data_IF_594022391807
#
_entry.id   IF_594022391807
#
_cell.length_a   1.000
_cell.length_b   1.000
_cell.length_c   1.000
_cell.angle_alpha   90.00
_cell.angle_beta   90.00
_cell.angle_gamma   90.00
#
_symmetry.space_group_name_H-M   'P 1'
#
loop_
_entity.id
_entity.type
_entity.pdbx_description
1 polymer ?
#
# COMPACT_ATOMS: atom_id res chain seq x y z
N UNK A 1 -24.30 10.72 28.93
CA UNK A 1 -23.96 9.37 28.22
C UNK A 1 -24.92 8.66 27.19
N UNK A 2 -24.59 8.79 25.73
CA UNK A 2 -26.28 8.52 25.16
C UNK A 2 -26.12 6.70 25.12
N UNK A 3 -27.07 6.56 25.18
CA UNK A 3 -27.68 4.33 25.17
C UNK A 3 -26.92 3.42 24.34
N UNK A 4 -25.92 4.49 23.57
CA UNK A 4 -25.14 3.59 22.72
C UNK A 4 -23.75 3.68 23.02
N UNK A 5 -23.20 3.87 24.26
CA UNK A 5 -21.88 4.33 25.35
C UNK A 5 -20.97 5.01 24.23
N UNK A 6 -21.20 6.09 23.84
CA UNK A 6 -20.83 6.76 23.17
C UNK A 6 -20.54 8.41 24.19
N UNK A 7 -19.50 8.17 24.30
CA UNK A 7 -18.66 9.49 25.54
C UNK A 7 -18.41 10.87 25.18
N UNK A 8 -17.27 10.66 23.83
CA UNK A 8 -16.90 11.84 22.89
C UNK A 8 -17.45 12.26 21.88
N UNK A 9 -17.53 13.43 21.16
CA UNK A 9 -17.95 14.00 19.71
C UNK A 9 -16.72 14.53 18.97
N UNK A 10 -16.16 14.04 17.59
CA UNK A 10 -15.18 14.79 17.33
C UNK A 10 -16.03 15.94 16.07
N UNK A 11 -15.60 16.60 16.29
CA UNK A 11 -15.68 17.82 15.63
C UNK A 11 -15.15 18.58 14.23
N UNK A 12 -14.69 17.98 13.26
CA UNK A 12 -13.97 18.48 12.08
C UNK A 12 -14.82 19.70 11.37
N UNK A 13 -13.87 21.18 11.59
CA UNK A 13 -14.44 22.27 10.58
C UNK A 13 -13.03 22.17 9.76
N UNK A 14 -14.02 22.54 8.92
CA UNK A 14 -13.40 23.01 7.38
C UNK A 14 -12.48 24.43 7.29
N UNK A 15 -11.09 24.39 7.25
CA UNK A 15 -11.00 25.40 7.32
C UNK A 15 -11.41 26.71 6.77
N UNK A 16 -11.50 26.51 5.30
CA UNK A 16 -11.66 27.29 3.67
C UNK A 16 -12.96 27.41 3.99
N UNK A 17 -13.91 26.54 3.87
CA UNK A 17 -15.51 26.32 3.42
C UNK A 17 -16.28 26.51 4.98
N UNK A 18 -15.21 26.40 6.28
CA UNK A 18 -16.22 26.69 7.64
C UNK A 18 -17.17 25.44 8.10
N UNK A 19 -17.25 24.13 6.82
CA UNK A 19 -18.30 23.24 6.60
C UNK A 19 -17.77 22.56 8.28
N UNK A 20 -18.59 21.76 9.03
CA UNK A 20 -18.70 21.12 10.18
C UNK A 20 -19.29 19.64 10.01
N UNK A 21 -18.85 19.19 10.46
CA UNK A 21 -19.48 17.69 10.75
C UNK A 21 -18.75 17.07 11.72
N UNK A 22 -20.13 16.17 12.62
CA UNK A 22 -19.90 15.61 14.06
C UNK A 22 -19.57 14.08 13.74
N UNK A 23 -18.84 13.64 14.73
CA UNK A 23 -18.92 11.82 14.22
C UNK A 23 -18.97 11.35 16.81
N UNK A 24 -19.63 10.55 16.83
CA UNK A 24 -19.87 10.21 17.65
C UNK A 24 -18.83 9.13 18.51
N UNK A 25 -17.79 9.29 19.45
CA UNK A 25 -16.62 8.28 19.33
C UNK A 25 -16.92 7.78 21.03
N UNK A 26 -16.97 6.54 21.39
CA UNK A 26 -16.92 5.15 22.34
C UNK A 26 -15.84 5.53 23.07
N UNK A 27 -13.94 5.82 22.61
CA UNK A 27 -13.60 6.39 23.66
C UNK A 27 -12.41 7.67 23.03
N UNK A 28 -11.74 7.73 23.61
CA UNK A 28 -10.53 8.37 22.79
C UNK A 28 -9.55 8.02 22.00
N UNK A 29 -9.85 6.37 21.89
CA UNK A 29 -8.61 5.64 20.95
C UNK A 29 -8.86 5.67 19.67
N UNK A 30 -9.59 6.40 18.77
CA UNK A 30 -9.25 6.61 17.70
C UNK A 30 -7.99 7.82 18.11
N UNK A 31 -7.07 7.74 17.53
CA UNK A 31 -5.75 8.52 17.92
C UNK A 31 -5.44 9.33 16.52
N UNK A 32 -6.06 10.23 16.10
CA UNK A 32 -5.67 11.44 15.31
C UNK A 32 -4.41 12.01 16.10
N UNK A 33 -3.09 12.26 14.94
CA UNK A 33 -2.18 12.21 15.55
C UNK A 33 -1.37 12.97 14.42
N UNK A 34 -0.86 14.59 14.36
CA UNK A 34 0.15 14.87 13.72
C UNK A 34 1.32 14.73 14.43
N UNK A 35 2.65 13.92 14.03
CA UNK A 35 4.07 13.90 14.59
C UNK A 35 4.78 13.61 13.86
N UNK A 36 6.63 14.09 14.26
CA UNK A 36 7.59 13.77 13.12
C UNK A 36 7.70 12.09 13.18
N UNK A 37 7.70 11.59 14.35
CA UNK A 37 7.54 9.88 14.48
C UNK A 37 7.40 9.62 15.03
N UNK A 38 6.20 8.52 14.59
CA UNK A 38 5.93 7.33 15.33
C UNK A 38 6.30 6.02 15.63
N UNK A 39 6.40 5.52 16.84
CA UNK A 39 6.88 3.55 16.78
C UNK A 39 6.00 3.34 17.55
N UNK A 40 5.69 1.98 17.29
CA UNK A 40 4.95 0.83 17.71
C UNK A 40 3.73 1.11 18.32
N UNK A 41 2.42 0.90 17.27
CA UNK A 41 0.81 1.33 17.36
C UNK A 41 0.37 0.25 16.98
N UNK A 42 -1.02 -0.10 17.57
CA UNK A 42 -1.72 -1.28 17.54
C UNK A 42 -3.21 -0.42 17.84
N UNK A 43 -3.95 -0.84 16.25
CA UNK A 43 -5.56 -0.87 16.45
C UNK A 43 -6.02 -0.54 15.09
N UNK A 44 -6.94 1.23 15.67
CA UNK A 44 -7.38 1.66 14.61
C UNK A 44 -6.79 3.04 14.38
N UNK A 45 -5.91 3.65 13.48
CA UNK A 45 -5.21 4.76 13.63
C UNK A 45 -5.20 5.53 12.58
N UNK A 46 -5.28 6.88 12.35
CA UNK A 46 -5.37 7.76 11.66
C UNK A 46 -4.10 8.97 11.84
N UNK A 47 -2.91 8.92 11.04
CA UNK A 47 -1.87 9.50 11.28
C UNK A 47 -1.13 10.64 9.97
N UNK A 48 -0.67 11.72 10.18
CA UNK A 48 0.03 12.39 9.69
C UNK A 48 1.66 12.67 9.84
N UNK A 49 2.40 12.42 9.99
CA UNK A 49 4.09 12.35 10.43
C UNK A 49 4.77 11.74 8.76
N UNK A 50 5.92 12.25 9.70
CA UNK A 50 7.48 11.82 8.60
C UNK A 50 7.56 10.79 8.64
N UNK A 51 7.82 10.00 9.84
CA UNK A 51 7.95 8.52 9.50
C UNK A 51 7.02 7.74 10.60
N UNK A 52 7.11 6.32 10.44
CA UNK A 52 6.64 5.21 11.21
C UNK A 52 6.88 4.20 10.96
N UNK A 53 7.13 3.33 12.14
CA UNK A 53 7.72 2.54 12.02
C UNK A 53 6.83 1.26 13.38
N UNK A 54 7.03 -0.16 12.72
CA UNK A 54 6.22 -0.98 13.75
C UNK A 54 5.16 -0.72 14.07
N UNK A 55 3.91 -0.99 13.27
CA UNK A 55 2.95 -0.51 13.59
C UNK A 55 1.77 -1.40 12.98
N UNK A 56 0.28 -2.01 13.87
CA UNK A 56 -0.20 -3.53 13.68
C UNK A 56 -2.08 -3.18 13.69
N UNK A 57 -2.77 -3.40 12.80
CA UNK A 57 -4.24 -3.03 12.62
C UNK A 57 -4.40 -2.12 11.22
N UNK A 58 -5.60 -1.48 11.66
CA UNK A 58 -5.97 -0.93 10.52
C UNK A 58 -5.70 0.48 10.30
N UNK A 59 -4.87 1.01 9.81
CA UNK A 59 -4.06 2.51 9.81
C UNK A 59 -3.98 3.16 8.57
N UNK A 60 -4.58 4.37 8.38
CA UNK A 60 -5.07 5.40 7.51
C UNK A 60 -3.67 6.17 7.75
N UNK A 61 -2.45 6.55 7.16
CA UNK A 61 -1.30 7.21 6.99
C UNK A 61 -1.08 7.97 6.23
N UNK A 62 -0.39 9.15 6.20
CA UNK A 62 -0.03 9.99 5.04
C UNK A 62 1.23 10.52 5.79
N UNK A 63 2.73 9.71 5.42
CA UNK A 63 4.10 10.01 5.44
C UNK A 63 5.52 10.10 4.58
N UNK A 64 6.27 10.62 4.91
CA UNK A 64 7.51 10.40 4.11
C UNK A 64 7.41 8.70 4.27
N UNK A 65 7.78 8.29 5.27
CA UNK A 65 8.54 6.49 5.12
C UNK A 65 7.72 5.93 6.22
N UNK A 66 7.16 4.99 5.69
CA UNK A 66 6.89 3.95 6.51
C UNK A 66 7.87 1.92 6.37
N UNK A 67 7.87 1.47 7.56
CA UNK A 67 8.62 0.61 8.04
C UNK A 67 7.96 -0.30 8.36
N UNK A 68 8.26 -1.47 8.50
CA UNK A 68 7.53 -2.70 9.53
C UNK A 68 6.22 -2.85 10.19
N UNK A 69 4.90 -2.48 9.12
CA UNK A 69 4.02 -2.58 9.12
C UNK A 69 2.68 -3.45 9.31
N UNK A 70 1.75 -4.08 10.03
CA UNK A 70 1.03 -5.31 9.45
C UNK A 70 -0.55 -5.08 9.24
N UNK A 71 -1.13 -5.50 8.69
CA UNK A 71 -2.45 -5.40 9.22
C UNK A 71 -3.47 -5.34 7.71
N UNK A 72 -4.66 -4.36 8.19
CA UNK A 72 -5.16 -3.60 6.44
C UNK A 72 -4.93 -2.09 6.86
N UNK A 73 -3.99 -1.57 5.96
CA UNK A 73 -3.24 0.04 5.86
C UNK A 73 -3.59 0.45 4.61
N UNK A 74 -3.62 2.21 4.51
CA UNK A 74 -3.53 2.87 3.61
C UNK A 74 -2.89 3.91 3.96
N UNK A 75 -1.75 4.18 2.46
CA UNK A 75 -0.62 4.78 3.20
C UNK A 75 -0.72 5.85 1.50
N UNK A 76 -0.18 7.13 1.84
CA UNK A 76 -0.05 7.92 0.80
C UNK A 76 1.42 8.45 1.30
N UNK A 77 2.58 7.78 0.68
CA UNK A 77 3.84 8.53 1.01
C UNK A 77 5.21 8.10 0.28
N UNK A 78 6.25 8.55 0.79
CA UNK A 78 6.89 8.49 -0.68
C UNK A 78 7.29 7.14 -0.88
N UNK A 79 8.30 6.58 0.07
CA UNK A 79 8.36 5.49 0.40
C UNK A 79 8.33 3.83 1.81
N UNK A 80 7.87 3.14 1.12
CA UNK A 80 7.12 1.90 2.14
C UNK A 80 8.54 1.11 2.00
N UNK A 81 8.49 0.25 2.91
CA UNK A 81 9.64 -1.18 3.24
C UNK A 81 9.00 -1.78 4.20
N UNK A 82 8.74 -3.28 4.10
CA UNK A 82 9.16 -4.35 4.86
C UNK A 82 7.44 -4.36 5.48
N UNK A 83 6.44 -4.91 4.62
CA UNK A 83 4.95 -4.42 4.98
C UNK A 83 4.20 -6.02 4.31
N UNK A 84 3.07 -5.95 5.79
CA UNK A 84 2.44 -7.11 5.43
C UNK A 84 1.04 -7.29 5.75
N UNK A 85 0.01 -7.80 5.00
CA UNK A 85 -1.09 -7.77 5.05
C UNK A 85 -1.90 -7.82 4.06
N UNK A 86 -3.27 -6.29 4.04
CA UNK A 86 -4.05 -5.97 2.98
C UNK A 86 -3.78 -4.38 2.58
N UNK A 87 -2.44 -4.14 2.24
CA UNK A 87 -2.28 -3.01 1.77
C UNK A 87 -2.97 -1.38 0.22
N UNK A 88 -3.07 -0.57 0.61
CA UNK A 88 -3.53 0.26 -0.52
C UNK A 88 -2.49 1.32 -0.38
N UNK A 89 -1.67 1.42 -1.09
CA UNK A 89 -0.82 2.35 -1.35
C UNK A 89 -0.47 3.22 -2.43
N UNK A 90 -0.30 4.64 -2.61
CA UNK A 90 0.45 5.44 -3.22
C UNK A 90 1.45 6.03 -2.67
N UNK A 91 2.68 5.68 -3.76
CA UNK A 91 3.95 6.45 -3.44
C UNK A 91 5.09 6.09 -4.24
N UNK A 92 5.71 6.54 -3.77
CA UNK A 92 7.17 6.39 -4.97
C UNK A 92 7.91 5.24 -5.04
N UNK A 93 8.19 4.70 -4.04
CA UNK A 93 8.69 3.09 -4.24
C UNK A 93 8.59 2.33 -2.92
N UNK A 94 7.94 1.24 -3.00
CA UNK A 94 8.04 0.10 -2.26
C UNK A 94 9.34 -1.00 -2.50
N UNK A 95 9.60 -1.04 -1.08
CA UNK A 95 9.92 -2.86 -1.29
C UNK A 95 9.87 -4.11 -0.20
N UNK A 96 9.81 -5.09 -0.61
CA UNK A 96 9.69 -5.92 0.06
C UNK A 96 8.51 -6.14 1.34
N UNK A 97 7.41 -5.98 0.71
CA UNK A 97 5.93 -6.73 0.51
C UNK A 97 5.08 -7.80 0.89
N UNK A 98 4.04 -7.87 2.03
CA UNK A 98 3.49 -9.24 1.30
C UNK A 98 2.42 -9.43 1.84
N UNK A 99 1.19 -10.15 0.60
CA UNK A 99 -0.11 -10.33 1.09
C UNK A 99 -0.95 -9.63 0.31
N UNK A 100 -1.78 -8.84 0.56
CA UNK A 100 -2.67 -9.02 -0.96
C UNK A 100 -2.73 -7.47 -0.94
N UNK A 101 -1.83 -6.43 -1.99
CA UNK A 101 -1.81 -4.97 -2.10
C UNK A 101 -2.02 -4.31 -3.61
N UNK A 102 -2.83 -3.46 -3.24
CA UNK A 102 -3.28 -2.43 -4.18
C UNK A 102 -1.83 -1.18 -4.09
N UNK A 103 -1.17 -1.09 -5.78
CA UNK A 103 -0.22 -0.22 -5.59
C UNK A 103 -0.06 0.83 -6.56
N UNK A 104 -0.57 1.92 -6.54
CA UNK A 104 -0.03 3.13 -7.68
C UNK A 104 1.35 3.69 -7.10
N UNK A 105 2.63 3.43 -8.15
CA UNK A 105 3.87 3.57 -7.34
C UNK A 105 4.96 3.72 -8.71
N UNK A 106 6.30 4.67 -8.22
CA UNK A 106 6.94 4.65 -9.60
C UNK A 106 7.79 3.68 -9.57
N UNK A 107 8.64 2.55 -8.10
CA UNK A 107 9.07 1.62 -8.68
C UNK A 107 8.69 0.78 -7.55
N UNK A 108 8.49 -0.91 -7.92
CA UNK A 108 8.23 -1.75 -6.93
C UNK A 108 9.43 -3.13 -7.00
N UNK A 109 10.08 -3.41 -5.50
CA UNK A 109 10.95 -4.14 -5.72
C UNK A 109 10.65 -5.08 -4.28
N UNK A 110 10.62 -6.58 -4.94
CA UNK A 110 10.76 -7.71 -3.29
C UNK A 110 9.81 -7.98 -2.94
N UNK A 111 8.63 -8.03 -3.63
CA UNK A 111 6.69 -7.95 -3.31
C UNK A 111 6.23 -9.61 -3.29
N UNK A 112 5.45 -9.75 -2.51
CA UNK A 112 5.07 -11.18 -2.75
C UNK A 112 3.73 -11.13 -2.41
N UNK A 113 2.75 -12.07 -2.94
CA UNK A 113 0.88 -12.40 -2.79
C UNK A 113 0.55 -12.17 -3.78
N UNK A 114 -0.73 -11.04 -3.87
CA UNK A 114 -1.85 -11.43 -4.32
C UNK A 114 -1.93 -9.42 -5.10
N UNK A 115 -1.31 -9.08 -5.97
CA UNK A 115 -1.01 -7.68 -6.07
C UNK A 115 -1.29 -7.11 -7.74
N UNK A 116 -2.24 -5.87 -7.05
CA UNK A 116 -2.74 -4.76 -8.24
C UNK A 116 -1.55 -3.86 -8.46
N UNK A 117 -1.23 -3.74 -9.65
CA UNK A 117 -0.07 -2.54 -9.47
C UNK A 117 -0.06 -2.02 -10.36
N UNK A 118 -0.27 -0.28 -10.91
CA UNK A 118 0.24 0.54 -12.01
C UNK A 118 1.59 1.48 -11.76
N UNK A 119 2.28 0.71 -11.97
CA UNK A 119 3.67 1.47 -11.70
C UNK A 119 4.63 1.62 -12.96
N UNK A 120 5.47 2.20 -13.01
CA UNK A 120 7.25 2.55 -14.00
C UNK A 120 7.98 0.60 -13.94
N UNK A 121 8.38 0.58 -13.14
CA UNK A 121 9.08 -0.37 -12.69
C UNK A 121 8.73 -1.36 -12.09
N UNK A 122 8.77 -2.46 -12.14
CA UNK A 122 8.70 -4.05 -10.97
C UNK A 122 9.97 -4.56 -11.59
N UNK A 123 10.91 -5.17 -10.34
CA UNK A 123 11.71 -6.00 -10.00
C UNK A 123 11.22 -7.44 -9.19
N UNK A 124 11.76 -8.25 -9.15
CA UNK A 124 11.93 -9.39 -8.43
C UNK A 124 10.68 -9.44 -7.47
N UNK A 125 9.67 -10.07 -7.92
CA UNK A 125 8.28 -10.00 -7.57
C UNK A 125 7.23 -11.25 -7.88
N UNK A 126 7.16 -12.34 -6.41
CA UNK A 126 6.17 -13.43 -6.76
C UNK A 126 4.63 -13.81 -6.19
N UNK A 127 4.07 -14.44 -7.08
CA UNK A 127 2.44 -14.83 -6.55
C UNK A 127 1.52 -14.90 -7.48
N UNK A 128 0.44 -13.78 -7.73
CA UNK A 128 -0.43 -13.67 -8.30
C UNK A 128 -0.58 -12.42 -8.57
N UNK A 129 -0.15 -11.33 -10.32
CA UNK A 129 -0.15 -10.22 -10.01
C UNK A 129 -0.98 -9.53 -11.27
N UNK A 130 -1.28 -8.70 -11.13
CA UNK A 130 -1.77 -7.82 -12.17
C UNK A 130 -1.00 -6.13 -12.51
N UNK A 131 -0.96 -5.86 -13.86
CA UNK A 131 0.40 -5.38 -13.86
C UNK A 131 0.35 -4.25 -14.81
N UNK A 132 0.10 -2.77 -14.94
CA UNK A 132 0.06 -2.13 -16.63
C UNK A 132 1.26 -1.52 -15.77
N UNK A 133 2.31 -1.47 -16.69
CA UNK A 133 3.97 -0.73 -15.80
C UNK A 133 4.69 -0.72 -17.28
N UNK A 134 5.64 0.13 -17.02
CA UNK A 134 6.67 0.10 -18.35
C UNK A 134 7.81 -1.18 -18.55
N UNK A 135 8.42 -1.31 -17.12
CA UNK A 135 8.97 -2.45 -17.14
C UNK A 135 8.69 -3.43 -16.42
N UNK A 136 8.77 -4.52 -16.38
CA UNK A 136 9.23 -5.70 -15.62
C UNK A 136 10.56 -6.83 -15.44
N UNK A 137 11.32 -6.88 -14.58
CA UNK A 137 12.53 -7.98 -14.54
C UNK A 137 12.25 -9.46 -13.12
N UNK A 138 12.52 -9.94 -13.59
CA UNK A 138 12.73 -11.23 -12.59
C UNK A 138 11.14 -11.57 -11.59
N UNK A 139 10.42 -11.53 -12.09
CA UNK A 139 9.28 -12.52 -11.59
C UNK A 139 8.13 -13.08 -12.11
N UNK A 140 7.97 -14.16 -11.18
CA UNK A 140 7.10 -15.38 -11.12
C UNK A 140 5.95 -15.80 -10.14
N UNK A 141 5.09 -16.54 -11.20
CA UNK A 141 3.66 -17.10 -10.51
C UNK A 141 2.92 -17.14 -11.60
N UNK A 142 2.03 -16.17 -11.40
CA UNK A 142 0.82 -16.36 -12.48
C UNK A 142 0.26 -14.62 -12.43
N UNK A 143 0.59 -13.86 -13.61
CA UNK A 143 0.57 -12.82 -14.05
C UNK A 143 -0.26 -12.23 -15.21
N UNK A 144 -0.81 -11.39 -15.04
CA UNK A 144 -1.41 -10.87 -16.41
C UNK A 144 -1.09 -9.40 -16.12
N UNK A 145 -0.22 -8.93 -17.61
CA UNK A 145 0.48 -7.85 -17.49
C UNK A 145 0.30 -6.79 -18.92
N UNK A 146 0.28 -5.90 -18.92
CA UNK A 146 0.13 -5.24 -19.89
C UNK A 146 1.56 -4.30 -19.22
N UNK A 147 2.35 -4.22 -20.63
CA UNK A 147 3.52 -3.08 -20.06
C UNK A 147 4.32 -3.16 -21.87
N UNK A 148 5.70 -2.27 -21.70
CA UNK A 148 6.38 -2.13 -22.34
C UNK A 148 7.43 -3.44 -22.62
N UNK A 149 8.14 -3.65 -22.01
CA UNK A 149 9.47 -4.35 -21.72
C UNK A 149 9.32 -5.72 -20.25
N UNK A 150 9.67 -6.69 -20.83
CA UNK A 150 9.33 -7.87 -19.87
C UNK A 150 11.22 -8.10 -19.93
N UNK A 151 11.80 -8.67 -18.73
CA UNK A 151 12.88 -9.72 -18.87
C UNK A 151 12.71 -11.11 -17.49
N UNK A 152 13.07 -11.61 -18.01
CA UNK A 152 13.74 -12.74 -16.76
C UNK A 152 12.49 -13.03 -15.97
N UNK A 153 10.84 -12.76 -16.39
CA UNK A 153 9.68 -13.16 -15.32
C UNK A 153 9.53 -15.09 -15.51
N UNK A 154 8.92 -15.58 -15.10
CA UNK A 154 8.67 -17.18 -14.74
C UNK A 154 7.25 -17.16 -14.27
N UNK A 155 7.00 -18.25 -14.90
CA UNK A 155 5.08 -18.68 -14.44
C UNK A 155 4.24 -19.20 -15.40
N UNK A 156 3.25 -18.64 -14.87
CA UNK A 156 2.27 -18.85 -16.21
C UNK A 156 1.45 -17.08 -16.54
N UNK A 157 1.75 -16.94 -17.20
CA UNK A 157 1.93 -15.49 -17.53
C UNK A 157 0.97 -14.74 -19.03
N UNK A 158 0.23 -13.93 -18.79
CA UNK A 158 -0.79 -13.17 -19.56
C UNK A 158 -0.16 -12.27 -20.02
N UNK A 159 0.16 -11.82 -21.43
CA UNK A 159 1.25 -10.68 -21.84
C UNK A 159 0.70 -9.71 -22.96
N UNK A 160 0.57 -8.42 -22.52
CA UNK A 160 0.39 -7.09 -23.72
C UNK A 160 1.74 -6.76 -23.74
N UNK A 161 2.88 -7.17 -24.22
CA UNK A 161 3.82 -5.81 -24.40
C UNK A 161 4.59 -5.77 -25.76
N UNK A 162 5.29 -4.86 -26.02
CA UNK A 162 5.76 -4.57 -26.93
C UNK A 162 7.48 -5.45 -27.11
N UNK A 163 7.97 -5.68 -25.58
CA UNK A 163 9.43 -6.19 -26.44
C UNK A 163 9.30 -7.81 -24.81
N UNK A 164 9.99 -8.53 -25.15
CA UNK A 164 9.89 -9.55 -24.25
C UNK A 164 11.40 -10.26 -24.74
N UNK A 165 11.75 -10.90 -23.45
CA UNK A 165 13.25 -11.18 -23.50
C UNK A 165 13.38 -12.65 -22.46
N UNK A 166 13.68 -13.90 -22.52
CA UNK A 166 13.57 -14.55 -21.83
C UNK A 166 12.57 -16.02 -21.96
N UNK A 167 13.50 -16.90 -21.80
CA UNK A 167 12.65 -18.52 -22.08
C UNK A 167 11.36 -19.01 -21.38
N UNK A 168 10.25 -18.42 -21.76
CA UNK A 168 8.97 -19.01 -21.38
C UNK A 168 7.99 -19.40 -22.25
N UNK A 169 7.32 -20.45 -21.68
CA UNK A 169 5.51 -20.89 -21.87
C UNK A 169 4.57 -19.39 -21.76
N UNK A 170 4.78 -19.02 -23.46
CA UNK A 170 3.66 -17.85 -23.28
C UNK A 170 2.61 -18.45 -23.77
N UNK A 171 1.59 -18.23 -23.28
CA UNK A 171 0.12 -18.78 -23.60
C UNK A 171 -0.48 -16.88 -23.87
N UNK A 172 -0.71 -17.02 -25.54
CA UNK A 172 -0.75 -16.10 -25.95
C UNK A 172 -3.05 -16.57 -26.07
#
# INVERSE_FOLDING_TARGET
MTSKGHQYICVLVDYYTKWVEAYPLASKTGDWRCCTQVQGCCGRDWRCCTQVQGCCGRDWRCCTQVQGCCGRDWRCCTQVQGCCGRDWRCCTQVQGCCGRDWRCCTQVQGCCGRDWRCCTQVQGCCGRDWRCCTQVQGCCGRDWRCCTQVQGCCGWDWRCCTQIQGTQKIIV
#
